data_IF_249525695243
#
_entry.id   IF_249525695243
#
_cell.length_a   1.000
_cell.length_b   1.000
_cell.length_c   1.000
_cell.angle_alpha   90.00
_cell.angle_beta   90.00
_cell.angle_gamma   90.00
#
_symmetry.space_group_name_H-M   'P 1'
#
loop_
_entity.id
_entity.type
_entity.pdbx_description
1 polymer ?
#
# COMPACT_ATOMS: atom_id res chain seq x y z
N UNK A 1 8.66 -5.00 31.28
CA UNK A 1 9.02 -4.38 29.56
C UNK A 1 8.33 -2.58 30.07
N UNK A 2 9.55 -1.93 30.48
CA UNK A 2 8.54 -0.27 30.58
C UNK A 2 8.95 0.22 28.62
N UNK A 3 7.38 0.41 28.78
CA UNK A 3 7.19 0.59 27.52
C UNK A 3 7.84 2.16 27.18
N UNK A 4 8.52 2.10 25.77
CA UNK A 4 9.07 3.17 25.47
C UNK A 4 8.46 4.26 25.01
N UNK A 5 8.55 5.45 25.43
CA UNK A 5 7.74 6.65 24.88
C UNK A 5 7.60 6.76 23.08
N UNK A 6 6.71 7.51 22.67
CA UNK A 6 6.17 7.07 21.25
C UNK A 6 7.09 7.81 20.67
N UNK A 7 8.08 8.88 20.90
CA UNK A 7 9.07 9.04 20.34
C UNK A 7 9.99 8.14 20.09
N UNK A 8 10.29 7.16 20.95
CA UNK A 8 11.80 6.59 20.81
C UNK A 8 11.28 5.44 20.16
N UNK A 9 9.78 4.92 20.27
CA UNK A 9 9.28 4.03 19.11
C UNK A 9 9.48 4.10 17.70
N UNK A 10 9.56 5.57 17.54
CA UNK A 10 9.71 5.98 16.14
C UNK A 10 10.88 5.51 15.30
N UNK A 11 12.20 5.43 15.99
CA UNK A 11 13.38 5.03 15.57
C UNK A 11 13.77 3.51 14.92
N UNK A 12 12.47 2.94 15.61
CA UNK A 12 12.42 1.23 15.85
C UNK A 12 11.45 0.91 14.63
N UNK A 13 9.89 1.70 14.98
CA UNK A 13 9.05 1.47 13.93
C UNK A 13 8.54 2.15 12.44
N UNK A 14 9.28 3.29 12.58
CA UNK A 14 9.31 4.12 10.98
C UNK A 14 10.96 4.47 10.69
N UNK A 15 11.95 3.44 11.18
CA UNK A 15 13.25 2.85 10.51
C UNK A 15 13.28 3.25 8.98
N UNK A 16 13.82 3.82 7.84
CA UNK A 16 14.40 3.97 6.55
C UNK A 16 12.87 4.46 5.61
N UNK A 17 11.66 4.98 6.68
CA UNK A 17 10.90 5.93 6.47
C UNK A 17 10.75 7.03 5.74
N UNK A 18 12.45 7.65 5.98
CA UNK A 18 12.54 8.90 5.45
C UNK A 18 12.29 9.56 4.66
N UNK A 19 12.03 8.53 3.49
CA UNK A 19 12.38 8.94 1.99
C UNK A 19 10.64 9.11 1.25
N UNK A 20 9.88 8.96 2.49
CA UNK A 20 8.46 8.97 2.12
C UNK A 20 8.33 10.25 1.78
N UNK A 21 7.36 10.89 0.85
CA UNK A 21 6.93 12.08 0.30
C UNK A 21 6.63 12.88 2.06
N UNK A 22 6.88 14.18 1.90
CA UNK A 22 6.45 15.01 3.25
C UNK A 22 4.90 14.85 4.00
N UNK A 23 3.92 14.79 3.25
CA UNK A 23 2.22 14.65 3.82
C UNK A 23 2.48 13.23 4.53
N UNK A 24 3.44 12.44 3.90
CA UNK A 24 2.79 11.14 4.69
C UNK A 24 3.32 10.97 6.11
N UNK A 25 4.55 11.98 6.37
CA UNK A 25 4.81 12.27 7.94
C UNK A 25 3.75 12.54 8.76
N UNK A 26 2.60 13.18 8.47
CA UNK A 26 1.73 13.61 9.42
C UNK A 26 1.13 12.52 9.93
N UNK A 27 0.23 11.66 9.01
CA UNK A 27 -0.09 10.74 9.62
C UNK A 27 0.87 9.61 9.98
N UNK A 28 2.63 9.56 9.61
CA UNK A 28 2.66 8.81 10.88
C UNK A 28 3.08 9.30 12.43
N UNK A 29 2.97 10.54 12.16
CA UNK A 29 3.09 10.68 13.79
C UNK A 29 1.60 10.43 14.59
N UNK A 30 0.88 10.13 13.32
CA UNK A 30 -0.69 9.96 14.78
C UNK A 30 -0.65 8.42 14.48
N UNK A 31 -0.18 7.52 13.88
CA UNK A 31 -0.13 6.10 13.79
C UNK A 31 0.59 5.23 15.10
N UNK A 32 1.93 6.03 15.22
CA UNK A 32 2.73 5.58 16.09
C UNK A 32 2.15 5.60 18.19
N UNK A 33 1.15 6.83 18.41
CA UNK A 33 0.38 6.86 19.08
C UNK A 33 -0.58 5.65 19.43
N UNK A 34 -0.97 4.92 18.20
CA UNK A 34 -2.08 3.85 18.56
C UNK A 34 -0.51 2.48 18.62
N UNK A 35 -0.22 2.39 17.82
CA UNK A 35 0.87 1.40 17.84
C UNK A 35 1.69 1.42 19.10
N UNK A 36 1.69 2.54 20.10
CA UNK A 36 2.12 2.25 21.74
C UNK A 36 1.40 2.01 22.56
N UNK A 37 -0.11 2.29 21.91
CA UNK A 37 -0.91 1.37 22.79
C UNK A 37 -1.30 0.34 22.87
N UNK A 38 -1.45 -0.24 21.05
CA UNK A 38 -1.66 -1.68 20.62
C UNK A 38 -0.28 -2.73 21.21
N UNK A 39 0.76 -2.04 21.32
CA UNK A 39 2.10 -2.77 22.12
C UNK A 39 1.91 -2.96 23.48
N UNK A 40 0.94 -2.46 24.52
CA UNK A 40 0.64 -2.86 25.79
C UNK A 40 -0.39 -3.64 25.53
N UNK A 41 -0.64 -4.63 24.69
CA UNK A 41 -1.48 -5.94 24.24
C UNK A 41 -0.57 -6.74 23.63
N UNK A 42 -1.24 -8.05 23.49
CA UNK A 42 -0.87 -9.32 23.14
C UNK A 42 -0.96 -9.27 21.43
N UNK A 43 -1.93 -8.42 20.72
CA UNK A 43 -2.21 -7.92 19.51
C UNK A 43 -1.04 -8.47 18.49
N UNK A 44 -1.13 -9.56 17.23
CA UNK A 44 -0.32 -9.84 16.36
C UNK A 44 -0.79 -8.86 15.08
N UNK A 45 0.47 -8.42 14.05
CA UNK A 45 0.46 -7.53 13.50
C UNK A 45 -0.84 -8.42 12.02
N UNK A 46 -0.86 -9.36 11.72
CA UNK A 46 -1.97 -10.13 11.18
C UNK A 46 -3.10 -9.91 11.96
N UNK A 47 -3.51 -9.38 12.75
CA UNK A 47 -4.86 -9.46 14.10
C UNK A 47 -5.03 -7.74 13.29
N UNK A 48 -4.38 -7.24 13.52
CA UNK A 48 -4.17 -5.78 13.14
C UNK A 48 -5.04 -5.66 11.89
N UNK A 49 -4.19 -6.61 10.67
CA UNK A 49 -4.39 -6.13 9.29
C UNK A 49 -5.98 -6.66 9.04
N UNK A 50 -6.63 -7.52 10.00
CA UNK A 50 -7.59 -8.19 9.84
C UNK A 50 -8.91 -7.25 10.13
N UNK A 51 -8.60 -6.52 11.59
CA UNK A 51 -9.36 -5.27 11.92
C UNK A 51 -9.07 -3.84 11.28
N UNK A 52 -8.14 -3.62 10.91
CA UNK A 52 -8.24 -2.60 9.71
C UNK A 52 -8.86 -3.24 8.17
N UNK A 53 -8.99 -4.28 7.50
CA UNK A 53 -9.65 -4.40 6.53
C UNK A 53 -11.81 -4.34 7.04
N UNK A 54 -11.77 -5.36 8.35
CA UNK A 54 -13.02 -4.93 8.63
C UNK A 54 -13.20 -3.12 9.35
N UNK A 55 -12.66 -2.66 9.58
CA UNK A 55 -12.72 -0.99 9.18
C UNK A 55 -12.96 -0.46 8.12
N UNK A 56 -12.46 -0.69 6.96
CA UNK A 56 -12.06 -0.27 6.10
C UNK A 56 -13.18 -0.53 5.26
N UNK A 57 -14.27 -2.00 5.49
CA UNK A 57 -15.56 -2.33 4.58
C UNK A 57 -16.72 -1.62 5.49
N UNK A 58 -16.31 -1.40 6.64
CA UNK A 58 -17.47 -0.68 7.77
C UNK A 58 -17.70 0.64 7.26
N UNK A 59 -16.48 1.60 7.11
CA UNK A 59 -16.32 2.76 6.69
C UNK A 59 -16.73 2.79 5.39
N UNK A 60 -16.60 2.00 4.48
CA UNK A 60 -17.62 2.49 2.93
C UNK A 60 -19.09 2.30 3.01
N UNK A 61 -19.21 0.87 3.48
CA UNK A 61 -20.87 0.79 4.11
C UNK A 61 -21.27 2.03 4.59
N UNK A 62 -20.85 2.60 5.49
CA UNK A 62 -21.28 4.16 6.36
C UNK A 62 -21.03 5.07 5.18
N UNK A 63 -20.73 5.20 4.07
CA UNK A 63 -21.03 6.23 3.07
C UNK A 63 -22.28 5.90 1.83
N UNK A 64 -22.52 4.47 2.08
CA UNK A 64 -24.15 4.30 1.01
C UNK A 64 -25.35 5.37 1.29
N UNK A 65 -25.74 5.28 2.71
CA UNK A 65 -26.82 6.09 3.32
C UNK A 65 -26.65 7.87 2.75
N UNK A 66 -28.21 8.05 3.24
CA UNK A 66 -27.88 9.34 2.73
C UNK A 66 -28.20 10.31 3.33
N UNK A 67 -26.87 10.17 4.65
CA UNK A 67 -27.07 10.43 5.94
C UNK A 67 -25.78 11.38 5.56
N UNK A 68 -25.82 12.29 6.07
CA UNK A 68 -24.49 13.26 6.35
C UNK A 68 -23.87 12.86 7.33
N UNK A 69 -24.43 12.19 8.54
CA UNK A 69 -23.73 11.67 9.88
C UNK A 69 -23.27 10.16 9.63
N UNK A 70 -24.08 9.63 8.83
CA UNK A 70 -23.53 8.08 8.64
C UNK A 70 -22.11 8.53 7.51
N UNK A 71 -22.09 9.49 6.79
CA UNK A 71 -20.91 9.68 6.39
C UNK A 71 -19.69 10.15 6.94
N UNK A 72 -19.72 10.96 7.18
CA UNK A 72 -18.98 11.66 8.56
C UNK A 72 -18.29 10.61 8.94
N UNK A 73 -19.02 9.57 9.84
CA UNK A 73 -18.91 8.72 10.72
C UNK A 73 -18.05 7.97 9.90
N UNK A 74 -18.35 7.12 8.30
CA UNK A 74 -17.74 6.39 7.63
C UNK A 74 -16.51 6.94 7.11
N UNK A 75 -16.08 8.35 6.78
CA UNK A 75 -14.99 8.92 6.47
C UNK A 75 -14.16 8.72 7.43
N UNK A 76 -14.26 8.95 9.03
CA UNK A 76 -13.81 9.21 10.61
C UNK A 76 -13.10 7.38 9.92
N UNK A 77 -13.86 6.17 9.90
CA UNK A 77 -13.58 5.12 10.08
C UNK A 77 -12.75 4.21 9.11
N UNK A 78 -12.86 5.22 7.95
CA UNK A 78 -11.58 4.79 6.59
C UNK A 78 -10.76 5.24 6.75
N UNK A 79 -10.54 6.81 7.93
CA UNK A 79 -9.62 7.62 8.25
C UNK A 79 -8.67 6.42 9.39
N UNK A 80 -9.36 5.88 10.33
CA UNK A 80 -9.23 4.74 10.86
C UNK A 80 -8.39 4.06 10.52
N UNK A 81 -8.87 3.31 9.59
CA UNK A 81 -8.29 2.19 8.56
C UNK A 81 -7.13 2.31 7.99
N UNK A 82 -6.82 3.52 7.62
CA UNK A 82 -5.54 4.17 6.52
C UNK A 82 -4.38 4.64 7.73
N UNK A 83 -4.68 4.71 8.99
CA UNK A 83 -3.98 4.66 10.31
C UNK A 83 -3.44 3.28 10.52
N UNK A 84 -4.16 2.26 10.33
CA UNK A 84 -4.19 0.80 10.69
C UNK A 84 -3.38 0.19 10.02
N UNK A 85 -3.55 0.31 9.00
CA UNK A 85 -2.12 0.18 7.77
C UNK A 85 -0.87 0.41 7.85
N UNK A 86 -0.78 1.78 8.73
CA UNK A 86 0.62 2.00 9.61
C UNK A 86 0.94 1.21 10.72
N UNK A 87 0.20 0.80 11.70
CA UNK A 87 0.11 0.04 12.92
C UNK A 87 0.89 -0.97 12.75
N UNK A 88 0.20 -2.00 11.57
CA UNK A 88 0.21 -3.38 11.66
C UNK A 88 1.94 -3.21 11.22
N UNK A 89 2.17 -2.78 10.38
CA UNK A 89 3.94 -2.38 9.76
C UNK A 89 4.46 -2.43 10.92
N UNK A 90 4.36 -1.09 11.74
CA UNK A 90 4.87 -0.92 12.84
C UNK A 90 4.88 -1.44 13.96
N UNK A 91 4.24 -2.57 14.26
CA UNK A 91 4.09 -3.47 14.80
C UNK A 91 4.95 -4.91 14.83
N UNK A 92 4.98 -4.90 13.29
CA UNK A 92 6.06 -6.25 12.73
C UNK A 92 7.10 -5.55 12.37
N UNK A 93 7.31 -4.82 12.72
CA UNK A 93 9.01 -4.23 12.81
C UNK A 93 9.04 -4.24 14.31
N UNK A 94 8.81 -3.78 15.37
CA UNK A 94 9.00 -3.80 16.51
C UNK A 94 9.01 -4.47 17.15
N UNK A 95 8.29 -5.92 16.89
CA UNK A 95 8.48 -7.28 17.20
C UNK A 95 9.08 -7.91 16.07
N UNK A 96 9.69 -7.70 15.43
CA UNK A 96 10.23 -8.40 14.31
C UNK A 96 9.75 -9.83 13.66
N UNK A 97 8.72 -9.62 13.50
CA UNK A 97 7.69 -10.84 12.82
C UNK A 97 7.10 -10.43 11.31
N UNK A 98 7.71 -10.95 10.64
CA UNK A 98 7.22 -10.70 9.01
C UNK A 98 6.60 -12.55 9.11
N UNK A 99 5.45 -12.04 8.17
CA UNK A 99 5.11 -12.96 7.41
C UNK A 99 4.72 -13.20 6.29
N UNK A 100 4.67 -14.50 4.99
CA UNK A 100 4.20 -14.38 3.82
C UNK A 100 2.29 -14.14 4.07
N UNK A 101 1.96 -15.40 5.09
CA UNK A 101 0.41 -14.65 5.44
C UNK A 101 0.16 -13.35 5.17
N UNK A 102 0.71 -12.29 6.47
CA UNK A 102 1.04 -10.96 6.63
C UNK A 102 0.79 -10.45 5.01
N UNK A 103 2.02 -10.97 4.71
CA UNK A 103 1.90 -10.12 3.07
C UNK A 103 0.70 -10.14 2.10
N UNK A 104 0.20 -11.47 2.28
CA UNK A 104 -0.77 -11.92 1.25
C UNK A 104 -2.57 -11.07 1.97
N UNK A 105 -2.20 -10.84 3.30
CA UNK A 105 -3.58 -10.29 3.77
C UNK A 105 -3.72 -8.49 3.66
N UNK A 106 -2.37 -8.22 3.63
CA UNK A 106 -2.24 -6.84 3.32
C UNK A 106 -2.61 -6.71 1.77
N UNK A 107 -1.76 -7.07 1.01
CA UNK A 107 -2.05 -7.24 -0.77
C UNK A 107 -3.97 -7.77 -0.73
N UNK A 108 -4.32 -8.70 0.01
CA UNK A 108 -5.87 -8.48 -0.48
C UNK A 108 -6.70 -7.14 0.47
N UNK A 109 -6.01 -6.90 1.39
CA UNK A 109 -6.98 -5.32 1.83
C UNK A 109 -6.77 -4.18 0.46
N UNK A 110 -5.58 -4.28 0.14
CA UNK A 110 -5.39 -3.19 -0.65
C UNK A 110 -6.40 -3.41 -2.44
N UNK A 111 -6.14 -4.56 -2.48
CA UNK A 111 -6.83 -5.16 -4.01
C UNK A 111 -8.53 -5.47 -3.17
N UNK A 112 -8.80 -5.60 -2.32
CA UNK A 112 -10.13 -5.77 -2.58
C UNK A 112 -11.45 -4.47 -1.14
N UNK A 113 -10.44 -4.76 -0.55
CA UNK A 113 -11.18 -3.65 0.73
C UNK A 113 -11.37 -2.24 0.04
N UNK A 114 -9.85 -2.15 0.50
CA UNK A 114 -9.77 -0.46 0.06
C UNK A 114 -10.70 0.25 -1.12
N UNK A 115 -10.35 -0.41 -1.83
CA UNK A 115 -11.41 -0.08 -3.62
C UNK A 115 -12.73 -0.01 -3.24
N UNK A 116 -13.62 -0.52 -1.89
CA UNK A 116 -14.87 -0.71 -1.81
C UNK A 116 -15.30 0.97 -1.73
N UNK A 117 -14.39 1.69 -1.25
CA UNK A 117 -14.90 3.33 -0.94
C UNK A 117 -15.27 3.87 -2.65
N UNK A 118 -14.88 3.47 -3.43
CA UNK A 118 -15.27 3.89 -4.93
C UNK A 118 -16.57 3.71 -5.03
N UNK A 119 -16.87 2.29 -4.86
CA UNK A 119 -18.18 1.06 -5.31
C UNK A 119 -19.35 2.04 -4.25
N UNK A 120 -19.07 2.32 -2.99
CA UNK A 120 -19.90 3.11 -1.85
C UNK A 120 -20.33 4.16 -2.11
N UNK A 121 -19.43 4.93 -2.77
CA UNK A 121 -19.35 6.64 -3.56
C UNK A 121 -20.23 6.24 -4.83
N UNK A 122 -19.95 5.29 -5.50
CA UNK A 122 -21.12 5.12 -7.05
C UNK A 122 -22.35 4.38 -6.42
N UNK A 123 -22.51 3.97 -4.99
CA UNK A 123 -23.90 3.63 -4.96
C UNK A 123 -24.92 4.65 -4.26
N UNK A 124 -23.83 5.32 -3.28
CA UNK A 124 -24.53 6.53 -2.97
C UNK A 124 -25.13 7.87 -3.78
N UNK A 125 -24.06 7.72 -5.22
CA UNK A 125 -24.91 8.76 -6.17
C UNK A 125 -26.08 8.05 -7.00
N UNK A 126 -26.09 6.49 -7.01
CA UNK A 126 -26.56 5.85 -7.98
C UNK A 126 -28.16 5.93 -7.48
N UNK A 127 -28.27 5.66 -5.87
CA UNK A 127 -29.36 5.92 -5.10
C UNK A 127 -29.99 6.54 -4.99
N UNK A 128 -29.27 8.02 -5.82
CA UNK A 128 -30.22 9.74 -5.37
C UNK A 128 -30.39 9.80 -7.06
N UNK A 129 -29.55 9.26 -7.96
CA UNK A 129 -29.74 9.77 -9.06
C UNK A 129 -30.60 8.72 -10.27
N UNK A 130 -30.76 7.53 -9.86
CA UNK A 130 -30.50 6.58 -10.35
C UNK A 130 -30.28 5.92 -11.76
N UNK A 131 -29.05 6.71 -12.53
CA UNK A 131 -27.89 6.90 -13.15
C UNK A 131 -27.01 5.51 -12.57
N UNK A 132 -26.59 4.72 -13.86
CA UNK A 132 -25.90 3.83 -13.84
C UNK A 132 -24.65 3.83 -14.37
N UNK A 133 -24.41 5.08 -14.62
CA UNK A 133 -23.19 6.10 -15.10
C UNK A 133 -22.30 6.22 -14.08
N UNK A 134 -22.30 6.40 -12.69
CA UNK A 134 -21.95 6.07 -11.40
C UNK A 134 -20.89 5.02 -11.21
N UNK A 135 -22.08 4.19 -11.35
CA UNK A 135 -21.69 2.59 -11.01
C UNK A 135 -20.76 2.16 -12.23
N UNK A 136 -20.55 2.58 -13.50
CA UNK A 136 -19.73 2.31 -14.47
C UNK A 136 -18.51 3.19 -14.57
N UNK A 137 -18.46 4.31 -13.68
CA UNK A 137 -17.31 5.14 -13.36
C UNK A 137 -16.77 4.49 -11.91
N UNK A 138 -17.47 3.87 -11.21
CA UNK A 138 -17.02 3.53 -9.98
C UNK A 138 -16.44 2.06 -10.02
N UNK A 139 -16.51 1.26 -10.90
CA UNK A 139 -16.16 -0.04 -11.16
C UNK A 139 -15.15 0.26 -12.33
N UNK A 140 -15.28 1.23 -12.66
CA UNK A 140 -13.54 1.39 -13.93
C UNK A 140 -12.79 1.96 -12.78
N UNK A 141 -12.68 2.85 -11.76
CA UNK A 141 -11.83 3.15 -11.13
C UNK A 141 -11.37 2.00 -9.80
N UNK A 142 -12.07 1.01 -9.43
CA UNK A 142 -11.91 0.16 -9.20
C UNK A 142 -10.47 -1.15 -10.29
N UNK A 143 -11.06 -1.16 -11.19
CA UNK A 143 -10.55 -2.41 -12.06
C UNK A 143 -9.27 -1.49 -13.13
N UNK A 144 -8.95 0.19 -12.90
CA UNK A 144 -7.78 0.60 -13.26
C UNK A 144 -7.00 0.98 -11.95
N UNK A 145 -7.29 1.45 -10.99
CA UNK A 145 -6.87 1.43 -9.62
C UNK A 145 -5.99 0.01 -9.51
N UNK A 146 -6.56 -0.98 -9.19
CA UNK A 146 -5.93 -2.37 -9.01
C UNK A 146 -4.86 -2.76 -10.48
N UNK A 147 -5.32 -2.45 -11.59
CA UNK A 147 -4.13 -2.79 -12.61
C UNK A 147 -3.38 -1.95 -12.85
N UNK A 148 -3.12 -0.25 -12.26
CA UNK A 148 -1.99 0.31 -11.98
C UNK A 148 -1.27 -0.51 -10.77
N UNK A 149 -2.05 -0.45 -9.75
CA UNK A 149 -1.44 -1.02 -9.02
C UNK A 149 -0.47 -2.57 -8.93
N UNK A 150 -0.82 -3.27 -9.57
CA UNK A 150 -0.50 -4.55 -10.11
C UNK A 150 0.32 -4.54 -11.00
N UNK A 151 0.65 -3.74 -11.41
CA UNK A 151 1.44 -3.15 -12.72
C UNK A 151 3.10 -3.02 -12.59
N UNK A 152 3.21 -2.84 -10.78
CA UNK A 152 4.52 -3.02 -9.92
C UNK A 152 5.12 -3.82 -9.75
N UNK A 153 3.98 -5.07 -9.35
CA UNK A 153 4.78 -6.74 -9.31
C UNK A 153 5.03 -7.59 -10.52
N UNK A 154 4.48 -7.04 -11.64
CA UNK A 154 4.62 -7.56 -13.26
C UNK A 154 6.47 -8.11 -13.27
N UNK A 155 7.39 -7.54 -12.86
CA UNK A 155 8.66 -7.87 -13.34
C UNK A 155 9.18 -9.06 -12.59
N UNK A 156 9.14 -9.04 -11.13
CA UNK A 156 8.81 -10.40 -10.44
C UNK A 156 8.31 -11.45 -10.94
N UNK A 157 7.62 -11.57 -11.02
CA UNK A 157 6.01 -12.39 -12.09
C UNK A 157 6.79 -12.74 -12.66
N UNK A 158 7.06 -12.20 -14.08
CA UNK A 158 7.62 -12.18 -15.66
C UNK A 158 9.09 -13.06 -15.05
N UNK A 159 9.80 -12.21 -14.41
CA UNK A 159 11.62 -13.31 -14.18
C UNK A 159 11.06 -14.50 -13.81
N UNK A 160 10.34 -14.50 -12.53
CA UNK A 160 10.42 -16.43 -12.01
C UNK A 160 9.71 -17.10 -12.93
N UNK A 161 8.57 -16.30 -13.85
CA UNK A 161 7.91 -17.06 -15.43
C UNK A 161 8.52 -17.78 -15.82
N UNK A 162 9.83 -16.59 -16.16
CA UNK A 162 10.62 -16.79 -17.53
C UNK A 162 11.76 -17.81 -17.08
N UNK A 163 12.53 -17.78 -15.76
CA UNK A 163 13.55 -18.87 -14.99
C UNK A 163 13.31 -20.18 -15.34
N UNK A 164 11.76 -20.06 -14.71
CA UNK A 164 11.07 -21.74 -14.85
C UNK A 164 11.02 -22.07 -15.84
N UNK A 165 11.25 -21.29 -16.88
CA UNK A 165 10.90 -22.10 -18.52
C UNK A 165 12.05 -22.11 -18.83
N UNK A 166 13.36 -21.29 -19.32
CA UNK A 166 14.31 -21.04 -19.40
C UNK A 166 15.58 -21.60 -19.05
N UNK A 167 15.46 -21.48 -17.51
CA UNK A 167 16.17 -21.78 -16.67
C UNK A 167 17.56 -20.76 -16.90
N UNK A 168 17.23 -19.38 -17.47
CA UNK A 168 18.21 -18.26 -17.64
C UNK A 168 17.41 -17.34 -17.32
N UNK A 169 18.74 -16.35 -17.20
CA UNK A 169 17.92 -14.77 -16.85
C UNK A 169 17.94 -14.14 -18.26
N UNK A 170 16.90 -13.17 -18.54
CA UNK A 170 16.54 -12.17 -19.53
C UNK A 170 17.83 -11.47 -19.75
N UNK A 171 17.95 -12.06 -21.03
CA UNK A 171 18.86 -10.89 -21.67
C UNK A 171 18.32 -9.13 -21.57
N UNK A 172 18.83 -8.23 -20.66
CA UNK A 172 17.99 -6.77 -20.46
C UNK A 172 19.11 -5.62 -21.46
N UNK A 173 17.81 -5.11 -22.30
CA UNK A 173 18.29 -4.24 -23.35
C UNK A 173 18.24 -3.19 -22.31
N UNK A 174 19.62 -1.95 -22.54
CA UNK A 174 19.57 -0.52 -22.05
C UNK A 174 18.85 0.48 -22.84
N UNK A 175 17.51 1.12 -22.93
CA UNK A 175 16.99 1.62 -23.56
C UNK A 175 16.27 3.00 -21.96
N UNK A 176 16.71 4.41 -22.96
CA UNK A 176 16.60 5.88 -22.01
C UNK A 176 15.66 6.45 -23.03
N UNK A 177 14.33 6.62 -21.89
CA UNK A 177 13.96 7.73 -22.36
C UNK A 177 13.87 8.48 -22.82
N UNK A 178 13.55 9.53 -23.79
CA UNK A 178 13.56 10.60 -24.62
C UNK A 178 13.23 12.20 -23.01
N UNK A 179 13.76 12.76 -23.00
CA UNK A 179 13.33 14.25 -22.44
C UNK A 179 11.69 14.57 -22.37
N UNK A 180 11.39 14.60 -23.84
CA UNK A 180 9.91 14.72 -23.74
C UNK A 180 9.00 13.52 -23.19
N UNK A 181 9.66 12.55 -22.82
CA UNK A 181 8.85 11.20 -22.48
C UNK A 181 8.82 11.95 -20.97
N UNK A 182 10.29 11.92 -20.52
CA UNK A 182 10.65 12.15 -18.57
C UNK A 182 9.49 13.06 -18.61
N UNK A 183 9.14 14.21 -18.99
CA UNK A 183 8.45 15.30 -19.02
C UNK A 183 7.03 15.13 -18.37
N UNK A 184 6.52 14.44 -20.11
CA UNK A 184 4.87 13.60 -20.03
C UNK A 184 4.97 12.85 -18.44
N UNK A 185 5.85 12.01 -17.99
CA UNK A 185 5.68 11.23 -17.18
C UNK A 185 5.69 12.18 -15.86
N UNK A 186 6.33 13.10 -15.44
CA UNK A 186 6.22 14.01 -14.88
C UNK A 186 5.05 14.64 -14.48
N UNK A 187 4.56 14.95 -15.12
CA UNK A 187 3.33 15.29 -15.56
C UNK A 187 2.09 14.73 -15.30
N UNK A 188 1.71 13.10 -15.75
CA UNK A 188 1.33 12.77 -15.41
C UNK A 188 0.90 11.82 -13.98
N UNK A 189 2.61 11.52 -13.37
CA UNK A 189 2.38 10.75 -12.89
C UNK A 189 1.23 11.05 -10.87
N UNK A 190 1.16 12.64 -10.95
CA UNK A 190 0.00 12.69 -9.88
C UNK A 190 -1.22 11.85 -10.45
N UNK A 191 -1.75 11.97 -11.41
CA UNK A 191 -2.79 10.95 -11.46
C UNK A 191 -2.90 9.32 -10.94
N UNK A 192 -1.71 8.86 -10.71
CA UNK A 192 -2.09 7.65 -9.87
C UNK A 192 -2.92 8.32 -8.44
N UNK A 193 -2.59 9.13 -8.03
CA UNK A 193 -2.77 9.80 -6.81
C UNK A 193 -4.84 9.05 -6.44
N UNK A 194 -5.22 9.50 -7.82
CA UNK A 194 -6.40 8.77 -8.10
C UNK A 194 -7.33 7.55 -7.03
N UNK A 195 -6.21 6.99 -7.08
CA UNK A 195 -6.39 5.57 -6.22
C UNK A 195 -5.52 5.50 -5.30
N UNK A 196 -5.09 6.32 -4.66
CA UNK A 196 -4.27 6.34 -3.48
C UNK A 196 -5.54 6.54 -1.96
N UNK A 197 -5.40 6.16 -1.27
CA UNK A 197 -6.34 6.08 -0.15
C UNK A 197 -6.34 7.61 0.57
N UNK A 198 -5.10 8.33 0.52
CA UNK A 198 -4.64 9.08 1.17
C UNK A 198 -5.08 10.63 0.54
N UNK A 199 -5.43 10.39 -0.68
CA UNK A 199 -5.75 11.24 -1.81
C UNK A 199 -7.78 11.16 -1.67
N UNK A 200 -7.86 10.13 -2.16
CA UNK A 200 -9.50 9.65 -2.37
C UNK A 200 -10.38 9.67 -1.22
N UNK A 201 -9.77 8.97 0.11
CA UNK A 201 -10.47 9.60 1.42
C UNK A 201 -10.92 11.36 1.40
N UNK A 202 -9.78 12.07 1.59
CA UNK A 202 -10.45 13.58 1.98
C UNK A 202 -11.17 13.99 0.02
N UNK A 203 -10.63 13.54 -0.68
CA UNK A 203 -11.12 14.05 -1.65
C UNK A 203 -13.10 13.45 -1.82
N UNK A 204 -13.37 12.48 -1.89
CA UNK A 204 -14.95 12.14 -1.52
C UNK A 204 -15.27 12.25 -0.49
N UNK A 205 -14.59 13.00 0.71
CA UNK A 205 -15.42 13.24 1.62
C UNK A 205 -15.68 15.08 1.29
N UNK A 206 -14.90 15.93 0.74
CA UNK A 206 -15.08 17.03 -0.16
C UNK A 206 -16.24 16.97 -0.46
N UNK A 207 -16.05 15.81 -1.83
CA UNK A 207 -17.26 15.97 -2.67
C UNK A 207 -18.68 15.58 -1.87
N UNK A 208 -18.68 15.02 -0.95
CA UNK A 208 -20.07 15.05 -0.40
C UNK A 208 -20.47 15.73 0.59
N UNK A 209 -19.61 16.54 0.74
CA UNK A 209 -19.42 17.81 1.50
C UNK A 209 -20.14 18.83 0.44
N UNK A 210 -19.77 18.94 -0.71
CA UNK A 210 -20.20 19.99 -2.03
C UNK A 210 -21.24 19.23 -2.30
N UNK A 211 -21.71 18.12 -2.37
CA UNK A 211 -22.96 17.48 -3.03
C UNK A 211 -23.95 17.91 -1.88
N UNK A 212 -23.99 18.03 -0.76
CA UNK A 212 -24.55 18.12 0.63
C UNK A 212 -25.33 19.46 0.41
N UNK A 213 -24.03 20.37 0.39
CA UNK A 213 -24.17 21.94 0.33
C UNK A 213 -25.07 22.46 -0.81
N UNK A 214 -24.80 21.97 -1.84
CA UNK A 214 -24.95 22.61 -3.31
C UNK A 214 -26.02 22.24 -4.10
N UNK A 215 -25.92 21.06 -3.71
CA UNK A 215 -26.72 19.41 -4.43
C UNK A 215 -26.71 19.34 -6.19
N UNK A 216 -24.81 19.76 -6.43
CA UNK A 216 -24.19 19.33 -7.55
C UNK A 216 -24.02 18.15 -6.92
N UNK A 217 -23.96 17.07 -7.72
CA UNK A 217 -23.50 15.57 -8.30
C UNK A 217 -21.89 15.21 -7.95
N UNK A 218 -21.52 15.94 -7.16
CA UNK A 218 -19.66 16.00 -7.15
C UNK A 218 -19.06 14.89 -6.67
N UNK A 219 -19.71 13.81 -5.93
CA UNK A 219 -19.34 12.00 -6.23
C UNK A 219 -19.11 11.49 -7.23
N UNK A 220 -20.60 11.73 -8.20
CA UNK A 220 -20.35 11.69 -9.41
C UNK A 220 -18.88 12.04 -10.56
N UNK A 221 -18.99 13.24 -10.52
CA UNK A 221 -17.37 14.13 -11.47
C UNK A 221 -16.60 13.30 -10.82
N UNK A 222 -16.18 13.30 -9.05
CA UNK A 222 -14.76 12.75 -8.71
C UNK A 222 -14.66 11.31 -9.19
N UNK A 223 -15.94 10.25 -9.11
CA UNK A 223 -15.36 9.35 -9.84
C UNK A 223 -15.15 9.05 -11.12
N UNK A 224 -15.98 9.81 -12.20
CA UNK A 224 -15.81 9.80 -13.75
C UNK A 224 -14.68 10.78 -13.62
N UNK A 225 -14.08 11.72 -13.12
CA UNK A 225 -12.67 12.69 -12.98
C UNK A 225 -11.39 11.14 -12.92
N UNK A 226 -12.09 10.05 -11.57
CA UNK A 226 -10.78 9.14 -11.81
C UNK A 226 -10.49 8.61 -12.38
N UNK A 227 -11.63 8.00 -12.96
CA UNK A 227 -11.47 6.82 -14.03
C UNK A 227 -10.78 6.97 -15.04
N UNK A 228 -11.03 8.64 -15.95
CA UNK A 228 -10.26 8.90 -16.89
C UNK A 228 -9.04 8.94 -16.80
N UNK A 229 -8.83 9.79 -15.32
CA UNK A 229 -7.60 10.23 -15.05
C UNK A 229 -6.30 8.64 -15.10
N UNK A 230 -7.01 8.01 -13.89
CA UNK A 230 -6.36 6.61 -14.23
C UNK A 230 -6.26 5.83 -15.16
N UNK A 231 -6.97 5.84 -16.28
CA UNK A 231 -7.25 4.99 -17.57
C UNK A 231 -6.21 5.73 -18.08
N UNK A 232 -6.28 7.50 -18.64
CA UNK A 232 -4.77 8.03 -18.98
C UNK A 232 -3.64 7.65 -18.24
N UNK A 233 -3.36 7.07 -16.86
CA UNK A 233 -2.36 7.10 -16.73
C UNK A 233 -1.52 5.84 -16.61
N UNK A 234 -2.82 4.53 -17.04
CA UNK A 234 -2.35 3.70 -17.24
C UNK A 234 -2.31 3.13 -18.57
N UNK A 235 -2.31 3.96 -19.83
CA UNK A 235 -1.97 3.71 -21.05
C UNK A 235 -0.66 3.86 -20.82
N UNK A 236 -0.70 5.07 -20.55
CA UNK A 236 0.78 5.79 -20.08
C UNK A 236 1.83 4.98 -19.72
N UNK A 237 1.42 4.67 -18.45
CA UNK A 237 2.61 3.79 -17.36
C UNK A 237 2.53 2.40 -18.37
N UNK A 238 1.99 1.71 -19.06
CA UNK A 238 1.63 0.48 -19.74
C UNK A 238 3.06 0.59 -20.69
N UNK A 239 2.95 1.82 -22.11
CA UNK A 239 3.50 2.03 -22.72
C UNK A 239 4.98 2.70 -22.29
N UNK A 240 5.35 3.13 -21.06
CA UNK A 240 6.52 2.86 -20.32
C UNK A 240 7.06 1.96 -19.73
N UNK A 241 6.36 1.11 -19.75
CA UNK A 241 7.00 0.20 -18.26
C UNK A 241 7.67 -0.95 -19.35
N UNK A 242 6.73 -1.50 -20.89
CA UNK A 242 7.07 -1.97 -21.19
C UNK A 242 8.26 -1.73 -22.34
N UNK A 243 8.36 -0.49 -22.68
CA UNK A 243 9.69 0.24 -23.58
C UNK A 243 10.64 0.30 -22.33
N UNK A 244 11.08 0.77 -21.24
CA UNK A 244 11.82 1.00 -20.29
C UNK A 244 12.17 0.13 -19.56
N UNK A 245 11.02 0.11 -18.90
CA UNK A 245 11.34 -0.24 -17.13
C UNK A 245 11.04 -1.69 -16.92
N UNK A 246 10.80 -2.71 -17.64
CA UNK A 246 10.48 -4.00 -17.31
C UNK A 246 11.59 -4.75 -17.24
N UNK A 247 12.37 -4.53 -18.31
CA UNK A 247 13.42 -5.33 -18.30
C UNK A 247 15.15 -4.92 -17.47
N UNK A 248 14.74 -3.46 -17.23
CA UNK A 248 15.71 -3.26 -16.15
C UNK A 248 15.59 -3.79 -14.74
N UNK A 249 14.29 -3.32 -14.12
CA UNK A 249 13.26 -4.26 -13.24
C UNK A 249 13.97 -5.65 -12.71
N UNK A 250 13.95 -6.16 -14.02
CA UNK A 250 14.36 -7.41 -14.20
C UNK A 250 15.74 -7.91 -14.12
N UNK A 251 16.70 -7.39 -14.74
CA UNK A 251 17.52 -6.61 -14.26
C UNK A 251 18.51 -6.58 -13.12
N UNK A 252 17.47 -5.74 -12.51
CA UNK A 252 17.63 -5.29 -10.72
C UNK A 252 17.53 -6.55 -10.07
N UNK A 253 16.44 -7.09 -10.01
CA UNK A 253 16.00 -8.42 -9.51
C UNK A 253 16.46 -9.51 -9.26
N UNK A 254 17.63 -10.18 -10.52
CA UNK A 254 18.46 -11.22 -10.79
C UNK A 254 19.70 -11.05 -10.51
N UNK A 255 20.46 -9.86 -10.28
CA UNK A 255 21.67 -9.51 -10.03
C UNK A 255 21.41 -9.21 -8.49
N UNK A 256 19.92 -9.36 -7.66
CA UNK A 256 19.58 -8.83 -6.48
C UNK A 256 19.89 -11.21 -5.95
N UNK A 257 19.34 -11.43 -6.50
CA UNK A 257 19.26 -12.78 -6.76
C UNK A 257 20.66 -13.75 -6.87
N UNK A 258 21.66 -13.38 -7.53
CA UNK A 258 22.96 -13.89 -7.70
C UNK A 258 23.67 -13.13 -6.71
N UNK A 259 23.75 -12.17 -6.05
CA UNK A 259 24.51 -11.61 -5.10
C UNK A 259 24.03 -12.70 -3.45
N UNK A 260 23.09 -12.25 -3.42
CA UNK A 260 22.32 -13.71 -2.26
C UNK A 260 23.02 -14.70 -2.36
N UNK A 261 22.63 -15.94 -3.68
CA UNK A 261 23.47 -16.71 -3.92
C UNK A 261 24.85 -17.18 -3.68
N UNK A 262 25.33 -16.18 -3.99
CA UNK A 262 27.34 -15.86 -4.10
C UNK A 262 27.54 -15.88 -2.59
N UNK A 263 26.66 -14.83 -1.36
CA UNK A 263 27.39 -14.58 -0.33
C UNK A 263 26.44 -16.07 0.38
N UNK A 264 25.67 -16.75 0.19
CA UNK A 264 25.22 -18.11 0.92
C UNK A 264 26.67 -19.08 0.46
N UNK A 265 26.88 -19.20 -0.40
CA UNK A 265 28.46 -20.31 -0.98
C UNK A 265 29.49 -20.01 -0.16
N UNK A 266 29.39 -18.76 0.47
CA UNK A 266 30.66 -17.57 1.19
C UNK A 266 30.36 -18.37 3.02
N UNK A 267 28.96 -18.86 3.15
CA UNK A 267 28.61 -19.51 4.71
C UNK A 267 29.07 -20.79 4.75
N UNK A 268 29.27 -21.70 3.82
CA UNK A 268 29.11 -22.83 3.96
C UNK A 268 30.73 -23.31 3.96
N UNK A 269 31.74 -22.35 3.62
CA UNK A 269 32.97 -22.55 3.35
C UNK A 269 33.93 -22.48 4.74
N UNK A 270 33.14 -21.97 5.47
CA UNK A 270 33.94 -21.69 6.93
C UNK A 270 33.79 -22.75 7.43
N UNK A 271 34.98 -23.40 8.21
CA UNK A 271 35.07 -24.86 8.56
C UNK A 271 34.71 -24.70 10.19
N UNK A 272 33.74 -25.41 10.49
CA UNK A 272 33.65 -26.25 12.05
C UNK A 272 34.71 -25.27 13.04
N UNK A 273 33.80 -24.13 14.11
CA UNK A 273 34.32 -23.62 15.31
C UNK A 273 34.50 -24.75 16.06
N UNK A 274 35.38 -25.10 16.39
CA UNK A 274 35.80 -25.97 17.77
C UNK A 274 34.55 -25.88 18.60
N UNK A 275 33.57 -26.60 19.48
CA UNK A 275 32.56 -26.64 19.99
C UNK A 275 33.43 -26.21 21.22
N UNK A 276 32.81 -25.04 22.04
CA UNK A 276 33.07 -24.47 22.96
C UNK A 276 31.84 -24.51 23.71
N UNK A 277 31.85 -25.37 24.59
CA UNK A 277 30.72 -25.31 25.70
C UNK A 277 30.18 -24.73 26.36
N UNK A 278 29.06 -24.07 26.91
CA UNK A 278 28.49 -22.98 27.34
C UNK A 278 28.62 -23.04 28.45
N UNK A 279 29.51 -21.86 29.57
CA UNK A 279 29.96 -21.75 30.75
C UNK A 279 28.41 -21.55 31.21
N UNK A 280 27.98 -22.22 32.16
CA UNK A 280 26.62 -22.71 33.12
C UNK A 280 26.89 -21.20 34.00
N UNK A 281 25.87 -21.38 34.42
CA UNK A 281 25.41 -19.82 35.21
C UNK A 281 26.41 -20.42 37.23
N UNK A 282 27.14 -19.30 37.46
CA UNK A 282 27.15 -19.49 38.88
C UNK A 282 27.46 -18.28 39.54
N UNK A 283 26.68 -17.60 40.21
CA UNK A 283 28.00 -16.54 41.46
C UNK A 283 28.54 -15.27 41.52
N UNK A 284 28.47 -14.07 41.84
CA UNK A 284 27.49 -14.16 43.54
C UNK A 284 28.31 -12.26 43.56
N UNK A 285 26.75 -11.74 44.28
CA UNK A 285 26.84 -10.21 44.81
C UNK A 285 28.06 -9.07 44.64
N UNK A 286 27.51 -7.71 44.23
CA UNK A 286 27.49 -6.67 45.22
C UNK A 286 26.24 -5.65 45.13
#
# INVERSE_FOLDING_TARGET
>A
MTLERPSELRVICQAGKDADPRWYFVHRRVSIYLTWLLLHTRIMPNQVTLVMMLTGVLGAVLLVPRSAAANVAGFAVLYLAFLLDKVDGEIARYRRVTSAKGLLLDRLYHLAAEPLIFLAAAWHDWSRSGRLSAWMAGWGVVVLGNIVDEHQHLSAYILFKHLKGTHQVPVTGDRTPSPRLMLALKLLRPLKGFRMFIVAVPALAAAYAIEAWSGWPASRAYLFTSAAGLGAFLAFQAYYYFQFKLEAEIGEQAAFLADDAGGSEHATGAADPPHRDPPLRAVIHR
#
